data_IF_670309617866
#
_entry.id   IF_670309617866
#
_cell.length_a   1.000
_cell.length_b   1.000
_cell.length_c   1.000
_cell.angle_alpha   90.00
_cell.angle_beta   90.00
_cell.angle_gamma   90.00
#
_symmetry.space_group_name_H-M   'P 1'
#
loop_
_entity.id
_entity.type
_entity.pdbx_description
1 polymer ?
#
# COMPACT_ATOMS: atom_id res chain seq x y z
N UNK A 1 74.51 -22.41 -16.80
CA UNK A 1 73.51 -23.17 -15.76
C UNK A 1 72.26 -22.45 -15.65
N UNK A 2 71.33 -23.47 -16.00
CA UNK A 2 69.66 -22.24 -16.42
C UNK A 2 69.67 -22.74 -15.18
N UNK A 3 68.87 -21.32 -14.52
CA UNK A 3 67.67 -21.57 -13.35
C UNK A 3 65.90 -21.42 -13.85
N UNK A 4 65.48 -22.47 -13.49
CA UNK A 4 64.46 -22.30 -14.00
C UNK A 4 63.62 -22.07 -12.75
N UNK A 5 62.67 -20.54 -13.31
CA UNK A 5 61.37 -20.16 -12.23
C UNK A 5 60.39 -20.86 -12.22
N UNK A 6 60.27 -21.52 -11.32
CA UNK A 6 59.05 -22.03 -11.09
C UNK A 6 57.93 -21.16 -10.64
N UNK A 7 56.78 -21.06 -11.21
CA UNK A 7 55.67 -19.91 -11.36
C UNK A 7 54.51 -21.05 -10.93
N UNK A 8 54.48 -20.61 -9.34
CA UNK A 8 53.06 -21.05 -8.45
C UNK A 8 52.19 -20.48 -9.48
N UNK A 9 50.84 -20.90 -9.62
CA UNK A 9 50.20 -20.15 -10.06
C UNK A 9 48.76 -20.51 -8.68
N UNK A 10 48.41 -19.26 -7.85
CA UNK A 10 47.52 -19.43 -6.91
C UNK A 10 46.46 -19.13 -7.49
N UNK A 11 45.87 -20.79 -7.61
CA UNK A 11 44.08 -20.46 -7.98
C UNK A 11 43.68 -19.83 -6.63
N UNK A 12 42.98 -18.86 -6.71
CA UNK A 12 42.36 -17.97 -5.62
C UNK A 12 40.71 -19.09 -6.13
N UNK A 13 40.65 -19.65 -4.85
CA UNK A 13 38.97 -20.57 -4.60
C UNK A 13 38.22 -19.09 -4.02
N UNK A 14 37.22 -18.38 -4.80
CA UNK A 14 36.35 -17.65 -4.37
C UNK A 14 35.51 -18.23 -3.98
N UNK A 15 35.47 -18.60 -2.41
CA UNK A 15 34.33 -19.05 -1.86
C UNK A 15 33.13 -18.32 -2.11
N UNK A 16 32.20 -18.72 -2.41
CA UNK A 16 30.76 -18.00 -2.55
C UNK A 16 30.36 -18.07 -1.33
N UNK A 17 30.30 -17.27 -0.34
CA UNK A 17 29.35 -17.03 0.69
C UNK A 17 28.13 -16.61 0.26
N UNK A 18 27.23 -17.84 0.44
CA UNK A 18 26.01 -17.82 0.40
C UNK A 18 25.53 -17.23 1.91
N UNK A 19 24.93 -16.04 2.22
CA UNK A 19 24.25 -14.94 3.22
C UNK A 19 23.00 -15.97 3.50
N UNK A 20 23.32 -16.89 5.05
CA UNK A 20 22.09 -17.42 5.71
C UNK A 20 21.71 -16.45 6.10
N UNK A 21 20.35 -16.10 5.61
CA UNK A 21 18.61 -15.28 6.68
C UNK A 21 18.49 -16.21 7.45
N UNK A 22 18.16 -15.80 8.73
CA UNK A 22 17.39 -16.08 10.02
C UNK A 22 16.43 -15.48 9.74
N UNK A 23 15.21 -16.60 9.41
CA UNK A 23 13.48 -15.56 10.09
C UNK A 23 12.73 -15.84 10.82
N UNK A 24 12.71 -15.21 11.73
CA UNK A 24 11.45 -15.20 12.93
C UNK A 24 10.18 -15.87 11.92
N UNK A 25 9.05 -16.32 12.58
CA UNK A 25 8.06 -16.80 11.90
C UNK A 25 6.89 -16.23 12.88
N UNK A 26 5.96 -15.97 12.05
CA UNK A 26 4.98 -15.31 12.84
C UNK A 26 3.28 -15.76 12.01
N UNK A 27 2.76 -16.89 11.94
CA UNK A 27 1.82 -17.53 11.31
C UNK A 27 0.04 -17.60 12.29
N UNK A 28 -0.74 -18.01 11.50
CA UNK A 28 -1.92 -17.97 12.19
C UNK A 28 -2.26 -19.09 13.87
N UNK A 29 -0.74 -19.82 14.27
CA UNK A 29 -0.74 -19.73 15.34
C UNK A 29 -0.09 -19.39 16.53
N UNK A 30 0.63 -18.55 16.00
CA UNK A 30 1.16 -17.07 16.87
C UNK A 30 -0.18 -15.50 16.18
N UNK A 31 -1.17 -15.81 15.75
CA UNK A 31 -2.30 -15.16 16.62
C UNK A 31 -2.73 -14.38 15.00
N UNK A 32 -1.91 -14.61 14.12
CA UNK A 32 -2.41 -13.71 12.73
C UNK A 32 -4.38 -14.80 12.22
N UNK A 33 -4.65 -13.73 11.68
CA UNK A 33 -6.15 -14.51 11.04
C UNK A 33 -6.13 -15.03 10.23
N UNK A 34 -5.64 -15.46 9.39
CA UNK A 34 -4.46 -16.14 8.36
C UNK A 34 -3.39 -16.31 7.87
N UNK A 35 -2.86 -17.63 7.17
CA UNK A 35 -1.47 -17.41 7.04
C UNK A 35 -1.63 -16.75 5.29
N UNK A 36 -2.82 -16.35 4.75
CA UNK A 36 -2.43 -15.41 3.64
C UNK A 36 -2.26 -14.34 3.57
N UNK A 37 -1.41 -13.73 3.48
CA UNK A 37 -0.99 -12.00 3.56
C UNK A 37 -1.15 -11.93 2.39
N UNK A 38 -1.65 -10.38 2.00
CA UNK A 38 -2.50 -10.08 0.70
C UNK A 38 -1.06 -9.16 0.67
N UNK A 39 -0.97 -7.81 2.38
CA UNK A 39 -0.62 -6.35 2.38
C UNK A 39 0.44 -6.66 3.10
N UNK A 40 1.19 -5.43 3.66
CA UNK A 40 1.91 -5.36 4.51
C UNK A 40 2.19 -3.94 4.84
N UNK A 41 2.11 -3.32 6.53
CA UNK A 41 2.22 -1.99 6.30
C UNK A 41 2.31 -1.69 7.71
N UNK A 42 3.72 -1.12 7.65
CA UNK A 42 3.87 0.01 8.60
C UNK A 42 3.68 1.58 9.52
N UNK A 43 2.86 1.47 10.26
CA UNK A 43 2.41 2.98 10.15
C UNK A 43 3.49 3.73 10.98
N UNK A 44 3.43 4.93 11.13
CA UNK A 44 4.33 6.18 11.95
C UNK A 44 4.60 6.02 13.27
N UNK A 45 3.80 5.18 13.84
CA UNK A 45 3.85 4.41 15.40
C UNK A 45 4.80 3.73 15.28
N UNK A 46 4.88 2.37 14.43
CA UNK A 46 5.97 1.57 14.52
C UNK A 46 5.10 0.32 14.50
N UNK A 47 3.91 0.25 14.46
CA UNK A 47 2.67 -1.01 14.53
C UNK A 47 3.33 -1.59 13.32
N UNK A 48 2.95 -2.75 12.61
CA UNK A 48 2.85 -3.63 11.93
C UNK A 48 1.77 -4.19 11.44
N UNK A 49 0.97 -4.10 10.48
CA UNK A 49 0.02 -4.00 9.75
C UNK A 49 -0.30 -5.17 9.04
N UNK A 50 -0.95 -6.08 8.90
CA UNK A 50 -1.18 -7.37 7.67
C UNK A 50 -2.42 -7.23 7.44
N UNK A 51 -2.93 -7.14 6.06
CA UNK A 51 -3.92 -7.83 5.47
C UNK A 51 -4.17 -8.91 5.29
N UNK A 52 -5.09 -9.73 5.08
CA UNK A 52 -5.41 -11.03 4.87
C UNK A 52 -6.79 -11.13 4.16
N UNK A 53 -7.14 -12.80 3.71
CA UNK A 53 -8.09 -12.73 3.19
C UNK A 53 -9.67 -12.71 4.52
N UNK A 54 -9.01 -13.13 5.60
CA UNK A 54 -9.70 -13.16 7.05
C UNK A 54 -9.56 -12.26 8.07
N UNK A 55 -9.14 -11.08 7.80
CA UNK A 55 -9.12 -9.83 8.77
C UNK A 55 -7.96 -9.10 8.44
N UNK A 56 -7.82 -8.03 8.97
CA UNK A 56 -6.67 -6.91 9.40
C UNK A 56 -6.30 -7.35 10.81
N UNK A 57 -5.03 -7.29 10.73
CA UNK A 57 -3.81 -8.02 11.78
C UNK A 57 -3.12 -6.68 12.12
N UNK A 58 -2.94 -6.16 13.53
CA UNK A 58 -2.10 -5.36 14.31
C UNK A 58 -1.00 -6.27 14.73
N UNK A 59 -0.03 -6.00 14.69
CA UNK A 59 1.45 -6.63 15.55
C UNK A 59 1.73 -5.29 16.11
N UNK A 60 2.30 -5.63 17.28
CA UNK A 60 2.81 -4.69 18.42
C UNK A 60 4.70 -5.10 18.58
N UNK A 61 4.94 -6.26 18.01
CA UNK A 61 6.10 -6.41 18.33
C UNK A 61 5.81 -7.71 19.47
N UNK A 62 4.52 -8.20 20.32
CA UNK A 62 4.32 -9.01 20.98
C UNK A 62 3.34 -9.63 20.37
N UNK A 63 2.25 -9.51 20.32
CA UNK A 63 0.62 -9.81 20.55
C UNK A 63 -0.13 -8.64 18.86
N UNK A 64 -0.47 -9.76 18.51
CA UNK A 64 -1.65 -9.33 17.15
C UNK A 64 -3.27 -9.12 18.22
N UNK A 65 -3.42 -8.44 17.45
CA UNK A 65 -4.81 -7.53 17.51
C UNK A 65 -5.50 -7.91 16.00
N UNK A 66 -6.94 -8.84 15.96
CA UNK A 66 -7.42 -8.94 14.97
C UNK A 66 -9.17 -8.16 14.84
N UNK A 67 -8.44 -7.64 13.75
CA UNK A 67 -10.33 -7.07 13.43
C UNK A 67 -10.96 -7.73 12.19
N UNK A 68 -12.09 -7.67 12.37
CA UNK A 68 -13.00 -8.80 11.47
C UNK A 68 -14.37 -7.93 11.51
N UNK A 69 -15.07 -7.96 10.00
CA UNK A 69 -16.22 -7.77 10.06
C UNK A 69 -17.25 -8.42 11.42
N UNK A 70 -18.03 -7.67 11.43
CA UNK A 70 -19.39 -7.60 12.98
C UNK A 70 -20.32 -7.71 12.29
N UNK A 71 -21.48 -8.86 12.02
CA UNK A 71 -22.87 -8.44 11.68
C UNK A 71 -23.63 -7.60 12.49
N UNK A 72 -23.90 -6.08 11.71
CA UNK A 72 -24.78 -5.13 12.66
C UNK A 72 -24.30 -4.32 13.37
N UNK A 73 -22.71 -4.40 13.13
CA UNK A 73 -22.06 -3.22 13.85
C UNK A 73 -20.98 -2.14 12.57
N UNK A 74 -21.74 -1.21 12.45
CA UNK A 74 -21.35 -0.17 11.27
C UNK A 74 -20.17 0.41 11.83
N UNK A 75 -19.33 -0.17 13.04
CA UNK A 75 -17.82 0.39 13.48
C UNK A 75 -16.69 -0.30 13.07
N UNK A 76 -17.45 -1.84 13.03
CA UNK A 76 -16.29 -2.93 12.72
C UNK A 76 -15.49 -2.85 11.01
N UNK A 77 -15.12 -3.40 10.39
CA UNK A 77 -14.72 -3.97 9.11
C UNK A 77 -15.95 -4.14 8.44
N UNK A 78 -15.79 -3.32 6.97
CA UNK A 78 -16.90 -3.95 6.17
C UNK A 78 -16.93 -4.86 4.90
N UNK A 79 -16.01 -5.59 4.94
CA UNK A 79 -15.26 -7.03 4.47
C UNK A 79 -13.60 -7.52 5.14
N UNK A 80 -13.90 -8.39 5.43
CA UNK A 80 -12.51 -9.40 5.97
C UNK A 80 -11.64 -9.09 4.78
N UNK A 81 -11.86 -9.41 3.56
CA UNK A 81 -10.61 -9.53 2.69
C UNK A 81 -9.61 -8.08 2.64
N UNK A 82 -8.29 -8.06 2.92
CA UNK A 82 -8.06 -6.83 2.78
C UNK A 82 -7.06 -7.05 2.35
N UNK A 83 -6.77 -5.86 0.84
CA UNK A 83 -5.78 -5.63 -0.42
C UNK A 83 -4.99 -4.63 0.09
N UNK A 84 -5.19 -4.09 0.82
CA UNK A 84 -4.71 -2.85 0.98
C UNK A 84 -4.65 -1.88 1.80
N UNK A 85 -3.44 -1.27 2.50
CA UNK A 85 -3.09 -0.40 3.91
C UNK A 85 -2.44 0.63 3.80
N UNK A 86 -2.90 1.56 4.05
CA UNK A 86 -2.39 3.49 3.85
C UNK A 86 -2.43 4.21 4.95
N UNK A 87 -2.04 5.14 5.44
CA UNK A 87 -1.22 5.81 6.49
C UNK A 87 -2.16 7.20 6.03
N UNK A 88 -3.06 8.17 6.28
CA UNK A 88 -3.14 9.49 6.46
C UNK A 88 -2.57 10.30 6.76
N UNK A 89 -2.40 11.40 6.31
CA UNK A 89 -1.84 12.59 7.40
C UNK A 89 -2.26 12.93 8.89
N UNK A 90 -3.68 12.55 9.26
CA UNK A 90 -4.02 12.45 10.56
C UNK A 90 -3.44 11.01 11.38
N UNK A 91 -2.89 10.22 10.34
CA UNK A 91 -2.54 9.31 10.99
C UNK A 91 -3.59 7.70 11.29
N UNK A 92 -4.67 8.32 10.71
CA UNK A 92 -5.37 7.32 10.34
C UNK A 92 -5.43 6.08 9.24
N UNK A 93 -5.68 4.89 9.11
CA UNK A 93 -5.75 3.71 8.08
C UNK A 93 -6.67 3.97 7.59
N UNK A 94 -6.26 4.63 5.76
CA UNK A 94 -7.01 3.72 4.70
C UNK A 94 -7.11 2.43 4.28
N UNK A 95 -8.34 1.60 4.86
CA UNK A 95 -8.02 0.04 4.63
C UNK A 95 -8.86 -0.39 2.82
N UNK A 96 -8.05 -0.42 2.08
CA UNK A 96 -8.69 -1.02 0.85
C UNK A 96 -8.78 -2.59 1.04
N UNK A 97 -10.20 -3.28 0.22
CA UNK A 97 -10.78 -4.25 0.55
C UNK A 97 -12.04 -4.34 -0.54
N UNK A 98 -12.50 -5.62 -0.27
CA UNK A 98 -13.29 -5.95 -1.66
C UNK A 98 -14.49 -5.22 -2.28
N UNK A 99 -15.06 -4.16 -0.93
CA UNK A 99 -16.12 -3.57 -1.00
C UNK A 99 -15.40 -2.05 -0.84
N UNK A 100 -14.57 -1.73 -1.66
CA UNK A 100 -14.25 -0.22 -1.35
C UNK A 100 -13.02 0.41 -0.60
N UNK A 101 -12.97 1.33 0.37
CA UNK A 101 -12.14 1.71 1.39
C UNK A 101 -12.92 2.06 2.47
N UNK A 102 -12.79 1.90 3.86
CA UNK A 102 -13.23 1.78 4.80
C UNK A 102 -11.96 2.83 5.70
N UNK A 103 -12.10 3.42 6.77
CA UNK A 103 -11.28 4.31 7.66
C UNK A 103 -11.17 3.63 8.61
N UNK A 104 -9.73 3.13 9.40
CA UNK A 104 -9.74 2.68 10.98
C UNK A 104 -9.35 4.16 11.46
N UNK A 105 -10.20 4.56 12.10
CA UNK A 105 -9.74 5.68 13.21
C UNK A 105 -8.89 4.99 14.01
N UNK A 106 -7.41 5.68 14.41
CA UNK A 106 -6.97 4.88 15.62
C UNK A 106 -7.08 5.53 16.93
N UNK A 107 -7.52 6.31 16.90
CA UNK A 107 -8.04 7.34 18.70
C UNK A 107 -9.05 6.64 19.01
N UNK A 108 -9.92 5.83 18.28
CA UNK A 108 -11.21 5.48 18.70
C UNK A 108 -11.21 3.96 18.46
N UNK A 109 -10.26 3.42 17.56
CA UNK A 109 -10.01 2.23 17.53
C UNK A 109 -11.07 1.58 16.55
N UNK A 110 -12.16 2.37 15.60
CA UNK A 110 -13.24 1.91 15.06
C UNK A 110 -12.75 2.08 13.35
N UNK A 111 -14.23 1.68 12.82
CA UNK A 111 -13.71 1.44 11.42
C UNK A 111 -15.01 2.48 11.20
N UNK A 112 -14.77 3.66 10.31
CA UNK A 112 -15.51 4.59 9.51
C UNK A 112 -16.18 3.51 7.90
N UNK A 113 -16.98 3.44 7.30
CA UNK A 113 -17.35 3.01 6.03
C UNK A 113 -18.04 4.07 5.74
N UNK A 114 -18.43 5.18 5.82
CA UNK A 114 -18.76 6.28 5.10
C UNK A 114 -18.21 7.61 4.85
N UNK A 115 -17.46 7.21 3.62
CA UNK A 115 -16.29 8.53 3.19
C UNK A 115 -16.49 9.57 2.71
N UNK A 116 -18.03 9.36 2.08
CA UNK A 116 -18.49 11.00 1.83
C UNK A 116 -18.29 12.08 2.33
N UNK A 117 -18.43 12.16 3.84
CA UNK A 117 -18.36 13.36 4.69
C UNK A 117 -16.90 14.10 4.06
N UNK A 118 -15.87 13.03 4.40
CA UNK A 118 -14.28 13.36 4.35
C UNK A 118 -14.08 13.54 2.88
N UNK A 119 -14.44 13.24 1.87
CA UNK A 119 -13.86 13.12 0.28
C UNK A 119 -14.51 14.41 -0.14
N UNK A 120 -15.52 14.89 0.52
CA UNK A 120 -16.17 16.20 -0.06
C UNK A 120 -15.55 17.06 0.81
N UNK A 121 -14.72 17.34 2.10
CA UNK A 121 -13.67 17.99 2.53
C UNK A 121 -12.53 18.44 1.54
N UNK A 122 -12.10 17.39 0.48
CA UNK A 122 -11.23 17.58 -0.19
C UNK A 122 -11.84 17.71 -2.01
N UNK A 123 -13.02 18.39 -1.85
CA UNK A 123 -13.82 18.72 -2.64
C UNK A 123 -13.91 17.77 -4.28
N UNK A 124 -14.07 16.32 -3.52
CA UNK A 124 -14.20 14.61 -4.21
C UNK A 124 -15.81 14.36 -3.97
N UNK A 125 -16.85 14.45 -5.07
CA UNK A 125 -18.08 14.31 -4.66
C UNK A 125 -18.75 12.97 -5.69
N UNK A 126 -17.51 12.04 -5.45
CA UNK A 126 -17.93 10.12 -6.26
C UNK A 126 -16.79 9.11 -5.38
N UNK A 127 -17.48 8.19 -5.16
CA UNK A 127 -16.74 6.76 -4.51
C UNK A 127 -15.57 6.75 -5.65
N UNK A 128 -14.34 6.82 -5.14
CA UNK A 128 -12.95 6.36 -5.91
C UNK A 128 -12.72 5.08 -5.87
N UNK A 129 -12.42 4.48 -7.01
CA UNK A 129 -12.23 3.28 -7.40
C UNK A 129 -10.64 2.65 -6.17
N UNK A 130 -9.97 3.75 -6.69
CA UNK A 130 -8.46 3.46 -6.25
C UNK A 130 -8.20 4.79 -5.52
N UNK A 131 -7.06 4.63 -4.16
CA UNK A 131 -6.77 5.59 -3.19
C UNK A 131 -5.71 5.29 -3.31
N UNK A 132 -4.47 6.95 -3.42
CA UNK A 132 -3.24 6.03 -3.02
C UNK A 132 -2.68 7.36 -2.21
N UNK A 133 -1.79 7.04 -1.14
CA UNK A 133 -1.40 7.89 -0.55
C UNK A 133 -0.15 8.68 -0.63
N UNK A 134 0.89 8.95 -0.85
CA UNK A 134 2.20 9.45 -1.06
C UNK A 134 2.60 9.04 0.23
N UNK A 135 4.17 9.34 -0.25
CA UNK A 135 5.23 9.64 1.56
C UNK A 135 4.53 10.91 1.90
N UNK A 136 4.12 11.96 1.13
CA UNK A 136 4.43 13.30 1.76
C UNK A 136 2.78 13.56 2.57
N UNK A 137 2.16 12.39 1.75
CA UNK A 137 0.64 12.54 2.60
C UNK A 137 -0.62 13.03 1.78
N UNK A 138 -0.18 13.20 0.22
CA UNK A 138 -1.04 13.93 -0.52
C UNK A 138 -1.50 12.28 -1.33
N UNK A 139 -2.60 12.90 -2.05
CA UNK A 139 -4.23 11.83 -1.67
C UNK A 139 -3.20 12.16 -3.71
N UNK A 140 -4.33 10.88 -4.04
CA UNK A 140 -4.55 10.29 -5.32
C UNK A 140 -5.73 9.40 -5.82
N UNK A 141 -6.95 10.41 -5.55
CA UNK A 141 -8.29 9.32 -6.27
C UNK A 141 -8.59 9.41 -7.67
N UNK A 142 -8.91 7.71 -8.24
CA UNK A 142 -9.19 7.93 -9.04
C UNK A 142 -10.57 7.38 -9.23
N UNK A 143 -11.74 7.76 -10.26
CA UNK A 143 -12.45 7.13 -10.77
C UNK A 143 -12.66 6.98 -12.30
N UNK A 144 -13.44 6.01 -12.98
CA UNK A 144 -13.34 5.79 -14.12
C UNK A 144 -14.21 6.89 -14.97
N UNK A 145 -15.18 7.58 -14.55
CA UNK A 145 -15.73 8.33 -15.24
C UNK A 145 -15.36 9.88 -15.01
N UNK A 146 -14.63 9.92 -13.73
CA UNK A 146 -14.19 11.18 -13.08
C UNK A 146 -12.70 11.65 -13.73
N UNK A 147 -12.08 10.50 -13.66
CA UNK A 147 -10.43 10.48 -13.74
C UNK A 147 -9.83 10.33 -12.78
N UNK A 148 -8.72 11.32 -12.83
CA UNK A 148 -7.47 10.97 -11.74
C UNK A 148 -7.56 12.48 -11.52
N UNK A 149 -7.02 12.41 -10.12
CA UNK A 149 -6.91 14.00 -8.72
C UNK A 149 -6.28 13.64 -8.19
N UNK A 150 -5.34 14.93 -7.79
CA UNK A 150 -4.16 14.66 -6.88
C UNK A 150 -5.03 15.62 -6.04
N UNK A 151 -5.01 15.13 -4.33
CA UNK A 151 -5.24 16.34 -3.32
C UNK A 151 -3.96 16.58 -2.74
N UNK A 152 -3.27 17.89 -2.95
CA UNK A 152 -2.33 18.40 -2.23
C UNK A 152 -2.18 18.80 -0.89
N UNK A 153 -2.01 17.99 0.31
CA UNK A 153 -2.29 18.07 1.61
C UNK A 153 -1.91 19.62 1.94
N UNK A 154 -0.55 20.31 1.58
CA UNK A 154 0.22 21.29 2.42
C UNK A 154 -0.33 22.46 2.03
N UNK A 155 -0.88 22.01 0.40
CA UNK A 155 -1.78 23.98 -0.33
C UNK A 155 -3.29 23.54 -0.35
N UNK A 156 -4.11 22.50 0.35
CA UNK A 156 -4.94 21.99 0.28
C UNK A 156 -6.06 22.15 -0.93
N UNK A 157 -5.48 21.69 -2.10
CA UNK A 157 -5.90 22.28 -3.42
C UNK A 157 -6.21 20.49 -4.09
N UNK A 158 -7.49 20.87 -4.57
CA UNK A 158 -7.42 19.15 -5.35
C UNK A 158 -6.60 19.69 -7.26
N UNK A 159 -6.39 19.45 -7.80
CA UNK A 159 -5.96 19.27 -9.03
C UNK A 159 -6.44 18.03 -9.83
N UNK A 160 -6.67 18.04 -10.80
CA UNK A 160 -7.07 16.96 -11.95
C UNK A 160 -5.89 16.48 -12.86
N UNK A 161 -5.52 15.42 -13.06
CA UNK A 161 -4.36 15.00 -13.35
C UNK A 161 -4.65 14.26 -15.08
N UNK A 162 -4.58 15.00 -16.32
CA UNK A 162 -4.81 15.30 -17.16
C UNK A 162 -4.20 14.26 -17.80
N UNK A 163 -4.23 12.42 -18.54
CA UNK A 163 -3.60 11.58 -18.77
C UNK A 163 -4.19 11.72 -20.35
N UNK A 164 -2.97 12.45 -21.10
CA UNK A 164 -2.58 12.50 -22.48
C UNK A 164 -2.56 11.20 -23.29
N UNK A 165 -2.78 9.95 -23.18
CA UNK A 165 -2.90 8.66 -24.22
C UNK A 165 -2.76 8.97 -25.10
N UNK A 166 -2.31 8.86 -26.32
CA UNK A 166 -2.37 8.87 -27.30
C UNK A 166 -3.45 7.26 -27.70
N UNK A 167 -4.27 7.26 -27.97
CA UNK A 167 -5.38 6.04 -29.08
C UNK A 167 -5.23 4.78 -27.52
N UNK A 168 -5.86 4.92 -26.52
CA UNK A 168 -6.24 3.66 -25.85
C UNK A 168 -7.36 4.12 -25.15
N UNK A 169 -9.22 3.36 -25.29
CA UNK A 169 -9.46 3.22 -24.19
C UNK A 169 -9.43 2.21 -22.97
N UNK A 170 -8.61 2.37 -22.18
CA UNK A 170 -7.92 1.91 -21.26
C UNK A 170 -8.51 2.56 -19.79
N UNK A 171 -8.78 1.63 -18.75
CA UNK A 171 -8.77 2.31 -17.45
C UNK A 171 -7.62 2.25 -16.38
N UNK A 172 -7.26 3.03 -15.37
CA UNK A 172 -6.23 2.62 -14.47
C UNK A 172 -6.52 1.96 -13.71
N UNK A 173 -5.98 0.91 -13.67
CA UNK A 173 -5.86 -0.60 -12.25
C UNK A 173 -5.21 -0.34 -11.06
N UNK A 174 -4.05 0.48 -11.64
CA UNK A 174 -2.93 0.76 -10.19
C UNK A 174 -2.61 1.98 -10.38
N UNK A 175 -2.25 2.84 -9.09
CA UNK A 175 -1.17 4.42 -9.28
C UNK A 175 -0.30 3.61 -8.07
N UNK A 176 0.57 4.37 -8.37
CA UNK A 176 1.90 4.28 -7.18
C UNK A 176 2.50 5.59 -7.61
N UNK A 177 2.45 6.65 -6.17
CA UNK A 177 2.58 7.56 -6.19
C UNK A 177 4.20 7.67 -5.12
N UNK A 178 5.43 8.30 -6.05
CA UNK A 178 6.42 8.30 -5.18
C UNK A 178 7.25 9.68 -5.39
N UNK A 179 7.80 10.36 -4.06
CA UNK A 179 8.56 11.90 -4.48
C UNK A 179 7.77 12.55 -5.53
N UNK A 180 8.14 13.11 -6.57
CA UNK A 180 8.10 14.07 -7.86
C UNK A 180 7.34 12.63 -9.24
N UNK A 181 6.76 11.86 -9.03
CA UNK A 181 6.45 10.75 -10.07
C UNK A 181 5.06 9.76 -9.74
N UNK A 182 4.87 9.64 -10.59
CA UNK A 182 3.12 8.67 -10.60
C UNK A 182 3.62 7.92 -11.47
N UNK A 183 2.85 6.67 -11.13
CA UNK A 183 3.17 5.17 -11.84
C UNK A 183 1.52 4.97 -12.37
N UNK A 184 1.14 4.83 -13.39
CA UNK A 184 -0.12 4.34 -13.31
C UNK A 184 -0.04 3.08 -14.66
N UNK A 185 -0.93 2.06 -13.71
CA UNK A 185 -1.09 0.89 -14.44
C UNK A 185 -2.17 0.70 -15.21
N UNK A 186 -2.28 0.73 -16.46
CA UNK A 186 -3.75 0.65 -17.04
C UNK A 186 -4.33 -1.13 -17.22
N UNK A 187 -5.20 -0.87 -17.47
CA UNK A 187 -6.27 -2.65 -17.65
C UNK A 187 -5.72 -2.85 -18.71
N UNK A 188 -5.21 -2.92 -19.49
CA UNK A 188 -4.58 -2.77 -20.65
C UNK A 188 -2.79 -4.31 -20.30
N UNK A 189 -2.54 -3.40 -19.24
CA UNK A 189 -0.92 -3.91 -18.94
C UNK A 189 -0.08 -3.00 -19.53
N UNK A 190 -0.80 -1.65 -19.98
CA UNK A 190 0.17 -0.24 -20.30
C UNK A 190 0.80 0.41 -19.04
N UNK A 191 2.21 0.64 -18.56
CA UNK A 191 2.95 1.54 -17.58
C UNK A 191 3.17 2.46 -18.66
N UNK A 192 2.55 3.51 -17.74
CA UNK A 192 3.40 4.83 -17.66
C UNK A 192 3.69 5.79 -16.46
N UNK A 193 4.98 6.56 -16.80
CA UNK A 193 5.23 6.95 -15.79
C UNK A 193 5.08 8.93 -16.01
N UNK A 194 4.72 9.52 -15.08
CA UNK A 194 4.08 10.68 -14.89
C UNK A 194 5.19 11.67 -14.09
N UNK A 195 5.88 12.79 -14.47
CA UNK A 195 6.47 13.54 -13.93
C UNK A 195 5.57 14.73 -13.19
N UNK A 196 5.77 15.22 -11.83
CA UNK A 196 4.70 16.14 -11.21
C UNK A 196 5.99 17.34 -11.50
N UNK A 197 5.45 18.35 -12.46
CA UNK A 197 6.26 19.55 -13.00
C UNK A 197 5.57 20.49 -11.79
#
# INVERSE_FOLDING_TARGET
>A
MKKYILAFFLFGVLGLHAESFNFARLDNTNGLSNNQIKCIFKDSRGFMWFGTNYGLNRYDGYRVKIYKSVKNDTTSLNSNSINDIQEDYNGNLWIGNNNGYCIYNILNENFNRNLSPLLSEFGIHFKPSIVEIDNQKNFYFYEANHGLFEYDIKNKKLIRFIIQSKNFKSTISSIKAQNDFIWILFTNGLIERFNKN
#
